data_IF_290536506209
#
_entry.id   IF_290536506209
#
_cell.length_a   1.000
_cell.length_b   1.000
_cell.length_c   1.000
_cell.angle_alpha   90.00
_cell.angle_beta   90.00
_cell.angle_gamma   90.00
#
_symmetry.space_group_name_H-M   'P 1'
#
loop_
_entity.id
_entity.type
_entity.pdbx_description
1 polymer ?
#
# COMPACT_ATOMS: atom_id res chain seq x y z
N UNK A 1 20.78 -31.45 14.91
CA UNK A 1 22.39 -31.19 14.48
C UNK A 1 22.34 -30.04 14.34
N UNK A 2 23.73 -30.10 14.71
CA UNK A 2 24.81 -28.56 15.26
C UNK A 2 25.02 -27.74 13.82
N UNK A 3 24.41 -26.69 13.61
CA UNK A 3 24.66 -26.17 12.32
C UNK A 3 26.28 -25.84 12.24
N UNK A 4 26.67 -26.02 11.04
CA UNK A 4 27.86 -25.15 10.76
C UNK A 4 27.56 -23.85 10.26
N UNK A 5 28.26 -22.93 11.54
CA UNK A 5 28.34 -21.38 10.81
C UNK A 5 29.26 -21.41 9.26
N UNK A 6 28.95 -21.18 8.30
CA UNK A 6 29.48 -20.53 7.46
C UNK A 6 30.02 -19.40 8.11
N UNK A 7 31.50 -19.48 8.14
CA UNK A 7 31.84 -18.05 8.16
C UNK A 7 31.87 -17.60 6.52
N UNK A 8 31.01 -16.46 6.78
CA UNK A 8 30.98 -15.52 5.25
C UNK A 8 32.41 -14.26 5.56
N UNK A 9 33.09 -14.59 4.18
CA UNK A 9 33.84 -14.04 3.84
C UNK A 9 33.85 -12.17 4.42
N UNK A 10 34.39 -11.63 5.16
CA UNK A 10 34.47 -10.48 5.45
C UNK A 10 35.04 -10.00 4.22
N UNK A 11 34.18 -9.26 3.44
CA UNK A 11 34.21 -8.08 2.37
C UNK A 11 34.63 -6.72 2.52
N UNK A 12 35.75 -6.51 1.61
CA UNK A 12 36.35 -5.04 1.86
C UNK A 12 35.14 -3.85 2.19
N UNK A 13 35.20 -3.30 3.21
CA UNK A 13 33.75 -2.13 3.55
C UNK A 13 33.94 -1.39 2.55
N UNK A 14 35.03 -0.83 1.23
CA UNK A 14 35.23 -0.16 0.67
C UNK A 14 34.20 -0.30 -0.86
N UNK A 15 32.60 -1.66 -0.80
CA UNK A 15 32.69 -1.33 -2.09
C UNK A 15 31.03 -0.79 -1.87
N UNK A 16 30.99 -0.12 -2.96
CA UNK A 16 29.53 0.65 -3.13
C UNK A 16 27.62 -0.54 -2.12
N UNK A 17 27.59 -1.52 -2.42
CA UNK A 17 26.78 -2.40 -1.54
C UNK A 17 26.53 -2.30 -0.53
N UNK A 18 28.14 -2.27 0.01
CA UNK A 18 28.08 -2.80 1.66
C UNK A 18 27.83 -0.90 2.20
N UNK A 19 27.91 0.01 1.36
CA UNK A 19 28.01 1.26 2.20
C UNK A 19 26.10 1.47 1.59
N UNK A 20 25.77 1.15 0.73
CA UNK A 20 24.26 0.96 0.42
C UNK A 20 23.26 0.21 1.37
N UNK A 21 23.76 -1.11 1.98
CA UNK A 21 23.37 -1.24 2.87
C UNK A 21 23.68 -1.17 4.27
N UNK A 22 24.50 -0.14 4.45
CA UNK A 22 24.75 0.10 5.91
C UNK A 22 23.35 1.91 6.12
N UNK A 23 23.56 2.32 4.98
CA UNK A 23 22.71 3.38 5.01
C UNK A 23 21.06 3.22 5.03
N UNK A 24 20.85 1.94 3.84
CA UNK A 24 19.61 0.99 4.42
C UNK A 24 19.28 0.88 5.76
N UNK A 25 20.27 -0.03 6.39
CA UNK A 25 20.38 -0.18 7.93
C UNK A 25 19.72 0.96 8.93
N UNK A 26 20.74 1.89 8.56
CA UNK A 26 20.34 3.43 9.33
C UNK A 26 18.89 4.00 9.33
N UNK A 27 18.22 3.73 8.19
CA UNK A 27 16.66 4.15 8.03
C UNK A 27 15.83 3.40 8.55
N UNK A 28 16.23 2.05 8.50
CA UNK A 28 15.41 1.24 8.92
C UNK A 28 15.70 1.53 11.17
N UNK A 29 16.07 2.25 11.34
CA UNK A 29 16.09 2.52 12.64
C UNK A 29 15.43 3.01 13.65
N UNK A 30 14.74 3.10 15.09
CA UNK A 30 13.71 3.50 15.65
C UNK A 30 14.18 5.48 15.59
N UNK A 31 15.46 5.40 15.39
CA UNK A 31 16.06 6.59 16.25
C UNK A 31 15.80 7.41 14.51
N UNK A 32 15.44 6.63 13.29
CA UNK A 32 15.66 7.37 11.92
C UNK A 32 14.16 8.10 11.61
N UNK A 33 13.12 6.72 12.43
CA UNK A 33 11.78 7.00 12.17
C UNK A 33 11.33 8.06 13.30
N UNK A 34 11.71 8.86 14.34
CA UNK A 34 11.29 9.39 14.87
C UNK A 34 11.84 10.91 14.94
N UNK A 35 10.70 10.88 13.82
CA UNK A 35 11.09 12.61 12.87
C UNK A 35 10.50 13.74 13.99
N UNK A 36 10.91 14.35 14.51
CA UNK A 36 10.69 15.53 15.71
C UNK A 36 10.17 16.58 14.60
N UNK A 37 10.37 16.76 13.49
CA UNK A 37 9.41 18.36 12.76
C UNK A 37 11.22 19.12 12.65
N UNK A 38 11.91 18.72 12.80
CA UNK A 38 13.12 19.71 12.97
C UNK A 38 13.66 19.63 11.41
N UNK A 39 14.50 20.62 10.72
CA UNK A 39 14.83 20.75 9.63
C UNK A 39 15.26 18.77 8.99
N UNK A 40 14.83 18.30 8.17
CA UNK A 40 14.94 17.30 7.42
C UNK A 40 16.89 16.96 7.22
N UNK A 41 16.98 17.92 6.21
CA UNK A 41 18.18 18.02 6.10
C UNK A 41 19.42 17.81 7.49
N UNK A 42 18.62 18.56 8.63
CA UNK A 42 19.55 18.60 9.56
C UNK A 42 19.16 16.95 10.21
N UNK A 43 18.28 16.61 10.65
CA UNK A 43 18.04 14.77 10.74
C UNK A 43 18.67 13.72 10.00
N UNK A 44 19.09 14.24 8.83
CA UNK A 44 19.53 13.55 7.99
C UNK A 44 21.38 13.13 8.24
N UNK A 45 21.86 14.53 8.09
CA UNK A 45 23.10 15.36 8.47
C UNK A 45 23.49 14.08 10.09
N UNK A 46 23.01 14.85 10.89
CA UNK A 46 22.79 14.16 12.01
C UNK A 46 22.82 12.26 11.88
N UNK A 47 21.92 12.02 11.03
CA UNK A 47 22.15 10.52 11.11
C UNK A 47 23.63 10.12 10.23
N UNK A 48 23.76 10.22 9.61
CA UNK A 48 25.11 10.13 8.53
C UNK A 48 26.31 10.15 9.74
N UNK A 49 26.31 11.23 11.03
CA UNK A 49 27.39 11.03 11.65
C UNK A 49 26.99 9.91 12.83
N UNK A 50 25.82 9.50 13.14
CA UNK A 50 25.93 8.54 14.06
C UNK A 50 26.37 6.74 13.27
N UNK A 51 25.48 7.06 11.77
CA UNK A 51 26.13 5.68 11.36
C UNK A 51 28.07 5.77 10.60
N UNK A 52 28.47 6.43 10.94
CA UNK A 52 29.65 6.66 10.64
C UNK A 52 30.12 6.57 8.85
N UNK A 53 29.16 6.60 8.36
CA UNK A 53 29.31 6.29 6.60
C UNK A 53 30.31 7.68 6.62
N UNK A 54 30.38 8.72 6.95
CA UNK A 54 30.88 10.35 6.71
C UNK A 54 30.08 11.42 7.08
N UNK A 55 31.00 12.44 6.32
CA UNK A 55 29.74 14.14 6.20
C UNK A 55 29.98 13.67 4.92
N UNK A 56 28.33 14.03 4.05
CA UNK A 56 27.91 14.22 3.05
C UNK A 56 28.06 12.80 2.01
N UNK A 57 28.31 11.34 3.12
CA UNK A 57 27.62 10.33 2.54
C UNK A 57 26.59 9.84 1.50
N UNK A 58 25.70 10.67 1.81
CA UNK A 58 24.38 10.30 1.32
C UNK A 58 24.43 10.80 -0.17
N UNK A 59 24.77 12.37 -0.66
CA UNK A 59 25.39 12.64 -1.36
C UNK A 59 26.45 12.07 -2.40
N UNK A 60 26.78 11.09 -2.13
CA UNK A 60 27.69 10.35 -2.88
C UNK A 60 26.75 9.14 -3.20
N UNK A 61 26.50 8.32 -2.02
CA UNK A 61 25.34 6.96 -1.99
C UNK A 61 24.13 7.36 -3.36
N UNK A 62 23.76 8.38 -3.42
CA UNK A 62 22.66 9.18 -4.24
C UNK A 62 23.34 9.01 -6.00
N UNK A 63 24.72 9.67 -5.43
CA UNK A 63 25.12 9.42 -7.26
C UNK A 63 25.82 8.06 -7.66
N UNK A 64 26.70 7.05 -6.50
CA UNK A 64 26.62 6.00 -6.93
C UNK A 64 25.48 5.12 -7.67
N UNK A 65 24.96 5.11 -6.99
CA UNK A 65 22.97 4.78 -7.24
C UNK A 65 22.73 5.09 -8.58
N UNK A 66 23.23 5.96 -9.72
CA UNK A 66 22.51 6.21 -10.59
C UNK A 66 24.03 5.59 -11.72
N UNK A 67 24.93 5.06 -11.40
CA UNK A 67 25.35 4.02 -12.10
C UNK A 67 24.78 2.97 -12.77
N UNK A 68 24.19 2.53 -13.54
CA UNK A 68 23.95 1.21 -13.54
C UNK A 68 24.55 0.06 -13.52
N UNK A 69 26.13 -0.13 -13.82
CA UNK A 69 26.93 -0.95 -12.94
C UNK A 69 26.83 -1.60 -11.42
N UNK A 70 27.00 -0.16 -10.38
CA UNK A 70 26.16 -0.22 -9.25
C UNK A 70 25.38 -1.07 -8.86
N UNK A 71 24.44 -0.36 -9.53
CA UNK A 71 22.92 -0.88 -9.68
C UNK A 71 22.43 -2.69 -9.59
N UNK A 72 23.43 -2.80 -11.07
CA UNK A 72 23.35 -4.16 -11.33
C UNK A 72 24.17 -5.12 -10.45
N UNK A 73 25.28 -4.48 -9.54
CA UNK A 73 26.00 -5.46 -8.64
C UNK A 73 25.43 -5.81 -6.98
N UNK A 74 24.61 -4.25 -6.71
CA UNK A 74 23.86 -4.41 -5.69
C UNK A 74 22.57 -5.13 -5.71
N UNK A 75 21.94 -5.06 -6.92
CA UNK A 75 20.72 -5.90 -7.11
C UNK A 75 20.66 -7.41 -7.03
N UNK A 76 22.11 -7.79 -7.68
CA UNK A 76 22.38 -9.44 -7.73
C UNK A 76 23.15 -9.72 -6.32
N UNK A 77 23.35 -9.06 -5.54
CA UNK A 77 23.51 -8.80 -3.57
C UNK A 77 23.00 -9.94 -3.15
N UNK A 78 23.37 -10.80 -2.60
CA UNK A 78 22.80 -11.04 -1.64
C UNK A 78 22.00 -9.99 -0.89
N UNK A 79 20.98 -10.24 -0.33
CA UNK A 79 20.73 -8.82 0.98
C UNK A 79 20.80 -9.43 2.19
N UNK A 80 21.47 -8.48 3.57
CA UNK A 80 21.12 -9.00 4.81
C UNK A 80 19.90 -9.15 5.25
N UNK A 81 19.89 -9.76 6.70
CA UNK A 81 18.52 -10.98 6.82
C UNK A 81 17.52 -9.81 7.45
N UNK A 82 18.09 -8.44 7.84
CA UNK A 82 17.46 -7.16 8.46
C UNK A 82 17.05 -6.57 7.61
N UNK A 83 17.38 -6.44 6.10
CA UNK A 83 17.24 -5.86 5.08
C UNK A 83 16.10 -6.61 4.16
N UNK A 84 15.75 -7.67 4.50
CA UNK A 84 14.63 -8.77 3.92
C UNK A 84 13.52 -8.34 4.73
N UNK A 85 13.40 -8.41 5.82
CA UNK A 85 12.72 -7.89 6.67
C UNK A 85 11.46 -7.07 6.29
N UNK A 86 9.96 -7.40 6.67
CA UNK A 86 8.69 -6.22 6.64
C UNK A 86 8.09 -6.96 8.48
N UNK A 87 7.33 -5.83 8.36
CA UNK A 87 6.15 -5.54 8.89
C UNK A 87 5.43 -6.60 8.78
N UNK A 88 4.18 -5.62 7.72
CA UNK A 88 3.18 -6.45 7.31
C UNK A 88 3.05 -5.85 5.68
N UNK A 89 2.49 -6.59 4.61
CA UNK A 89 2.16 -6.36 2.95
C UNK A 89 0.54 -6.67 2.92
N UNK A 90 0.51 -5.45 2.21
CA UNK A 90 -1.02 -5.28 2.10
C UNK A 90 -1.12 -6.11 0.29
N UNK A 91 -1.60 -7.00 0.12
CA UNK A 91 -1.81 -7.75 -1.43
C UNK A 91 -2.78 -8.19 -1.94
N UNK A 92 -3.16 -6.75 -2.99
CA UNK A 92 -4.18 -6.91 -3.70
C UNK A 92 -4.65 -7.57 -4.70
N UNK A 93 -5.09 -8.93 -5.06
CA UNK A 93 -5.53 -10.22 -6.01
C UNK A 93 -6.33 -9.59 -7.04
N UNK A 94 -7.48 -8.64 -7.17
CA UNK A 94 -8.55 -8.77 -7.65
C UNK A 94 -8.77 -7.46 -7.68
N UNK A 95 -9.76 -6.30 -8.89
CA UNK A 95 -9.75 -5.27 -8.52
C UNK A 95 -11.78 -5.84 -9.10
N UNK A 96 -12.00 -7.01 -9.45
CA UNK A 96 -13.39 -7.37 -9.37
C UNK A 96 -13.81 -7.65 -8.17
N UNK A 97 -15.15 -6.36 -8.39
CA UNK A 97 -16.08 -6.37 -7.24
C UNK A 97 -17.58 -6.56 -7.28
N UNK A 98 -18.08 -7.40 -7.12
CA UNK A 98 -19.99 -7.45 -6.92
C UNK A 98 -20.57 -6.30 -6.49
N UNK A 99 -20.09 -4.98 -6.30
CA UNK A 99 -20.22 -3.26 -5.72
C UNK A 99 -20.91 -2.79 -7.15
N UNK A 100 -20.41 -3.92 -8.38
CA UNK A 100 -20.87 -3.13 -9.53
C UNK A 100 -22.57 -3.24 -9.54
N UNK A 101 -23.22 -3.09 -9.34
CA UNK A 101 -24.62 -3.16 -9.90
C UNK A 101 -24.73 -2.15 -11.34
N UNK A 102 -25.61 -3.70 -11.63
CA UNK A 102 -26.22 -3.92 -12.84
C UNK A 102 -27.40 -3.22 -13.09
N UNK A 103 -27.83 -1.67 -13.23
CA UNK A 103 -29.16 -1.19 -13.04
C UNK A 103 -29.52 -0.79 -14.45
N UNK A 104 -29.96 -1.88 -14.58
CA UNK A 104 -30.99 -1.37 -16.23
C UNK A 104 -31.71 -0.16 -16.15
N UNK A 105 -31.05 0.64 -17.14
CA UNK A 105 -31.83 2.03 -17.36
C UNK A 105 -33.27 1.64 -17.84
N UNK A 106 -33.84 2.89 -17.88
CA UNK A 106 -35.10 2.92 -17.96
C UNK A 106 -35.64 2.27 -19.83
N UNK A 107 -34.25 1.89 -20.53
CA UNK A 107 -34.30 1.23 -21.77
C UNK A 107 -33.80 -0.06 -21.90
N UNK A 108 -33.51 -0.59 -20.59
CA UNK A 108 -32.91 -1.92 -20.04
C UNK A 108 -31.69 -1.94 -20.34
N UNK A 109 -30.60 -1.19 -20.62
CA UNK A 109 -29.45 -1.48 -20.32
C UNK A 109 -29.01 -1.26 -19.49
N UNK A 110 -28.24 -2.80 -18.97
CA UNK A 110 -27.53 -2.49 -17.89
C UNK A 110 -26.43 -2.02 -17.71
N UNK A 111 -26.40 -0.84 -16.62
CA UNK A 111 -25.32 -0.25 -16.89
C UNK A 111 -24.72 -0.47 -15.14
N UNK A 112 -22.77 -0.92 -15.55
CA UNK A 112 -22.16 -1.42 -14.20
C UNK A 112 -22.18 0.16 -13.13
N UNK A 113 -22.53 0.04 -12.55
CA UNK A 113 -21.94 0.93 -11.34
C UNK A 113 -21.35 0.89 -10.44
N UNK A 114 -19.82 1.36 -10.57
CA UNK A 114 -18.31 1.26 -9.27
C UNK A 114 -18.77 2.23 -8.16
N UNK A 115 -18.17 1.63 -6.96
CA UNK A 115 -18.12 2.62 -5.99
C UNK A 115 -17.75 4.01 -6.12
N UNK A 116 -18.24 5.05 -5.57
CA UNK A 116 -17.64 6.48 -5.94
C UNK A 116 -16.66 6.86 -5.19
N UNK A 117 -16.45 5.62 -4.10
CA UNK A 117 -14.93 6.27 -3.60
C UNK A 117 -14.04 4.81 -3.89
N UNK A 118 -14.27 3.90 -4.42
CA UNK A 118 -12.95 2.43 -4.29
C UNK A 118 -12.16 3.02 -4.83
N UNK A 119 -10.79 2.75 -3.96
CA UNK A 119 -9.35 3.32 -4.13
C UNK A 119 -8.85 2.51 -4.99
N UNK A 120 -9.26 1.26 -5.55
CA UNK A 120 -8.97 0.19 -5.82
C UNK A 120 -9.09 -0.28 -7.16
N UNK A 121 -10.35 1.13 -8.31
CA UNK A 121 -10.71 1.30 -9.34
C UNK A 121 -11.76 0.39 -9.30
N UNK A 122 -12.14 -0.62 -8.49
CA UNK A 122 -12.64 -1.98 -8.47
C UNK A 122 -14.33 -1.61 -9.04
N UNK A 123 -14.47 -2.80 -9.48
CA UNK A 123 -15.97 -2.99 -10.55
C UNK A 123 -16.03 -4.46 -11.20
N UNK A 124 -17.49 -4.64 -11.84
CA UNK A 124 -18.13 -6.48 -11.96
C UNK A 124 -17.06 -6.59 -13.16
N UNK A 125 -16.01 -5.90 -13.74
CA UNK A 125 -15.11 -6.30 -14.86
C UNK A 125 -14.28 -6.22 -14.37
N UNK A 126 -13.53 -5.63 -13.50
CA UNK A 126 -12.37 -5.62 -12.53
C UNK A 126 -11.71 -7.25 -12.91
N UNK A 127 -9.97 -7.25 -13.19
CA UNK A 127 -9.15 -8.11 -13.43
C UNK A 127 -8.80 -8.68 -12.03
N UNK A 128 -8.37 -10.07 -12.26
CA UNK A 128 -7.95 -10.91 -11.06
C UNK A 128 -6.43 -11.29 -11.75
N UNK A 129 -5.57 -11.77 -10.72
CA UNK A 129 -4.03 -11.82 -10.75
C UNK A 129 -4.51 -13.69 -11.44
N UNK A 130 -3.67 -14.26 -12.14
CA UNK A 130 -3.71 -15.69 -12.31
C UNK A 130 -2.93 -16.12 -11.23
N UNK A 131 -3.20 -17.45 -11.10
CA UNK A 131 -2.63 -18.19 -10.05
C UNK A 131 -0.68 -18.34 -10.47
N UNK A 132 -0.44 -18.59 -11.73
CA UNK A 132 1.06 -18.06 -11.37
C UNK A 132 1.25 -16.56 -11.42
N UNK A 133 0.32 -16.07 -11.57
CA UNK A 133 1.06 -14.44 -11.05
C UNK A 133 0.88 -14.00 -9.40
N UNK A 134 -0.11 -15.03 -8.91
CA UNK A 134 0.11 -14.91 -7.14
C UNK A 134 1.24 -16.08 -6.57
N UNK A 135 1.87 -16.76 -7.49
CA UNK A 135 2.82 -17.58 -7.16
C UNK A 135 4.29 -16.83 -6.78
N UNK A 136 4.21 -15.86 -8.17
CA UNK A 136 5.41 -15.44 -8.34
C UNK A 136 5.74 -14.29 -7.03
N UNK A 137 3.97 -13.50 -7.35
CA UNK A 137 4.56 -12.77 -6.42
C UNK A 137 4.48 -12.83 -4.74
N UNK A 138 4.10 -13.74 -4.17
CA UNK A 138 4.19 -14.81 -2.67
C UNK A 138 5.99 -15.28 -3.25
N UNK A 139 6.05 -15.55 -4.11
CA UNK A 139 7.60 -16.18 -3.81
C UNK A 139 8.59 -14.90 -3.80
N UNK A 140 7.98 -13.80 -4.07
CA UNK A 140 8.67 -12.41 -3.92
C UNK A 140 8.32 -11.21 -3.10
N UNK A 141 7.82 -11.52 -1.62
CA UNK A 141 7.52 -10.98 -0.64
C UNK A 141 8.83 -11.51 -0.07
N UNK A 142 8.31 -9.94 1.21
CA UNK A 142 9.63 -9.82 2.11
C UNK A 142 9.08 -10.90 2.98
N UNK A 143 10.61 -11.29 3.80
CA UNK A 143 11.02 -12.40 4.64
C UNK A 143 11.65 -12.20 5.86
N UNK A 144 11.05 -12.15 6.98
CA UNK A 144 10.07 -12.90 7.77
C UNK A 144 8.76 -11.33 7.51
N UNK A 145 7.62 -11.77 7.88
CA UNK A 145 6.53 -10.85 7.93
C UNK A 145 5.81 -11.37 8.98
N UNK A 146 5.08 -10.57 9.64
CA UNK A 146 4.24 -10.59 10.98
C UNK A 146 2.95 -10.69 10.27
N UNK A 147 2.34 -9.88 9.25
CA UNK A 147 1.21 -9.84 8.78
C UNK A 147 0.96 -9.96 7.19
N UNK A 148 0.15 -10.83 6.29
CA UNK A 148 -0.39 -10.38 5.68
C UNK A 148 -1.68 -10.06 5.00
N UNK A 149 -2.31 -8.98 4.76
CA UNK A 149 -3.70 -8.93 4.62
C UNK A 149 -3.87 -8.73 2.77
N UNK A 150 -4.53 -9.59 2.36
CA UNK A 150 -5.02 -10.19 1.20
C UNK A 150 -6.45 -9.58 0.94
N UNK A 151 -5.96 -8.76 -0.25
CA UNK A 151 -7.80 -7.60 -0.38
C UNK A 151 -7.66 -7.31 -2.03
N UNK A 152 -8.42 -6.80 -2.68
CA UNK A 152 -8.95 -6.13 -3.71
C UNK A 152 -10.33 -5.42 -3.84
N UNK A 153 -11.01 -6.13 -4.80
CA UNK A 153 -12.34 -5.60 -5.21
C UNK A 153 -13.46 -6.83 -4.06
N UNK A 154 -13.65 -7.43 -4.45
CA UNK A 154 -14.28 -8.23 -3.21
C UNK A 154 -13.68 -10.20 -3.44
N UNK A 155 -12.97 -10.52 -2.31
CA UNK A 155 -11.79 -11.77 -2.36
C UNK A 155 -12.75 -12.48 -2.23
N UNK A 156 -14.23 -12.55 -1.53
CA UNK A 156 -15.05 -14.00 -1.45
C UNK A 156 -16.10 -13.88 -2.53
N UNK A 157 -16.04 -13.09 -3.39
CA UNK A 157 -16.84 -13.22 -5.01
C UNK A 157 -16.48 -15.16 -5.45
N UNK A 158 -17.44 -15.57 -5.95
CA UNK A 158 -17.57 -16.36 -6.50
C UNK A 158 -16.24 -17.25 -7.39
N UNK A 159 -16.16 -16.23 -8.71
CA UNK A 159 -15.32 -16.26 -9.39
C UNK A 159 -13.99 -15.88 -8.83
N UNK A 160 -13.82 -15.41 -7.85
CA UNK A 160 -12.07 -14.64 -7.10
C UNK A 160 -11.90 -15.46 -6.09
N UNK A 161 -12.47 -16.58 -5.20
CA UNK A 161 -12.24 -17.50 -4.23
C UNK A 161 -11.77 -18.31 -4.25
N UNK A 162 -11.72 -19.45 -5.77
CA UNK A 162 -10.23 -20.41 -5.72
C UNK A 162 -8.92 -19.51 -5.89
N UNK A 163 -8.82 -18.05 -6.15
CA UNK A 163 -7.41 -17.69 -6.36
C UNK A 163 -7.11 -17.43 -4.83
N UNK A 164 -8.35 -16.46 -3.79
CA UNK A 164 -8.01 -16.33 -2.50
C UNK A 164 -7.51 -17.20 -1.70
N UNK A 165 -8.29 -18.67 -2.06
CA UNK A 165 -7.45 -19.82 -1.08
C UNK A 165 -6.47 -19.94 -1.66
N UNK A 166 -5.84 -20.35 -2.50
CA UNK A 166 -4.66 -20.77 -3.23
C UNK A 166 -3.45 -19.32 -2.27
N UNK A 167 -4.05 -17.98 -2.86
CA UNK A 167 -2.99 -17.37 -2.00
C UNK A 167 -2.91 -17.91 -0.75
N UNK A 168 -3.94 -18.01 0.00
CA UNK A 168 -4.00 -17.95 1.58
C UNK A 168 -3.17 -19.29 1.80
N UNK A 169 -3.32 -20.42 1.38
CA UNK A 169 -2.63 -21.86 1.43
C UNK A 169 -1.08 -21.55 0.95
N UNK A 170 -0.22 -20.48 -0.25
CA UNK A 170 0.66 -20.45 -0.88
C UNK A 170 1.41 -19.55 1.10
N UNK A 171 0.78 -18.32 0.94
CA UNK A 171 1.78 -17.35 2.59
C UNK A 171 0.93 -18.72 3.56
N UNK A 172 0.52 -19.45 4.04
CA UNK A 172 0.75 -19.96 5.14
C UNK A 172 1.74 -21.52 4.61
N UNK A 173 2.04 -22.05 3.48
CA UNK A 173 2.80 -22.76 3.38
C UNK A 173 4.37 -22.17 3.69
N UNK A 174 4.81 -20.86 3.17
CA UNK A 174 5.69 -20.07 2.96
C UNK A 174 6.45 -19.43 4.24
N UNK A 175 5.44 -18.87 5.03
CA UNK A 175 5.24 -18.26 6.31
C UNK A 175 5.03 -19.15 8.02
N UNK A 176 4.43 -20.36 7.28
CA UNK A 176 3.71 -20.88 8.99
C UNK A 176 2.86 -20.08 9.89
N UNK A 177 2.43 -20.98 10.78
CA UNK A 177 1.48 -20.59 11.80
C UNK A 177 1.54 -18.90 12.47
N UNK A 178 2.54 -18.44 12.47
CA UNK A 178 2.55 -17.09 12.93
C UNK A 178 2.63 -16.28 12.61
N UNK A 179 2.35 -16.28 11.17
CA UNK A 179 1.80 -14.99 10.03
C UNK A 179 0.13 -14.70 10.59
N UNK A 180 -0.03 -13.54 10.68
CA UNK A 180 -1.33 -13.43 11.00
C UNK A 180 -1.68 -12.96 9.29
N UNK A 181 -2.30 -14.41 9.03
CA UNK A 181 -3.30 -14.12 7.68
C UNK A 181 -4.64 -13.51 7.50
N UNK A 182 -4.54 -12.41 7.08
CA UNK A 182 -5.90 -11.51 7.02
C UNK A 182 -6.22 -11.37 5.95
N UNK A 183 -8.08 -11.51 5.64
CA UNK A 183 -8.40 -10.97 4.24
C UNK A 183 -9.70 -9.98 4.39
N UNK A 184 -9.59 -9.05 3.16
CA UNK A 184 -10.72 -7.48 3.73
C UNK A 184 -11.79 -8.11 2.61
N UNK A 185 -13.00 -7.90 2.83
CA UNK A 185 -14.04 -8.50 1.99
C UNK A 185 -15.46 -7.03 2.60
N UNK A 186 -16.40 -6.97 1.18
CA UNK A 186 -17.10 -5.65 2.30
C UNK A 186 -18.60 -7.02 2.82
N UNK A 187 -18.41 -8.08 2.76
CA UNK A 187 -19.01 -9.02 3.78
C UNK A 187 -20.44 -9.76 2.94
N UNK A 188 -20.68 -9.24 1.43
CA UNK A 188 -21.72 -9.25 0.68
C UNK A 188 -22.22 -11.13 0.68
N UNK A 189 -21.00 -12.13 0.96
CA UNK A 189 -20.61 -13.34 0.63
C UNK A 189 -21.07 -13.89 2.24
N UNK A 190 -20.94 -13.09 3.20
CA UNK A 190 -21.37 -13.55 4.39
C UNK A 190 -23.08 -13.48 4.83
N UNK A 191 -23.53 -12.75 3.99
CA UNK A 191 -25.42 -12.80 4.87
C UNK A 191 -26.10 -13.65 5.16
N UNK A 192 -25.72 -15.05 4.23
CA UNK A 192 -26.10 -16.34 4.16
C UNK A 192 -25.64 -16.84 4.73
N UNK A 193 -26.30 -17.54 6.19
CA UNK A 193 -25.93 -18.41 7.03
C UNK A 193 -25.10 -19.50 6.81
N UNK A 194 -25.92 -20.49 5.94
CA UNK A 194 -25.12 -21.22 5.38
C UNK A 194 -23.80 -21.12 4.72
N UNK A 195 -23.61 -20.11 3.28
CA UNK A 195 -23.07 -19.69 2.91
C UNK A 195 -21.82 -19.26 3.40
N UNK A 196 -22.00 -18.56 4.78
CA UNK A 196 -20.98 -17.95 5.37
C UNK A 196 -20.35 -19.00 6.76
N UNK A 197 -20.82 -20.05 6.50
CA UNK A 197 -20.32 -21.13 7.51
C UNK A 197 -19.31 -22.01 6.48
N UNK A 198 -20.04 -22.39 5.25
CA UNK A 198 -19.19 -22.82 4.35
C UNK A 198 -17.77 -22.27 3.88
N UNK A 199 -18.28 -20.44 4.00
CA UNK A 199 -17.18 -19.60 3.77
C UNK A 199 -16.35 -19.55 4.39
N UNK A 200 -16.37 -19.58 5.64
CA UNK A 200 -15.49 -19.60 6.60
C UNK A 200 -14.56 -20.88 7.32
N UNK A 201 -15.14 -22.14 6.74
CA UNK A 201 -14.64 -23.40 7.04
C UNK A 201 -13.53 -23.64 6.07
N UNK A 202 -14.02 -22.94 4.62
CA UNK A 202 -12.69 -23.08 3.65
C UNK A 202 -11.64 -22.42 4.02
N UNK A 203 -11.85 -21.28 4.43
CA UNK A 203 -11.46 -19.98 4.51
C UNK A 203 -10.15 -20.33 6.38
N UNK A 204 -10.54 -20.82 7.31
CA UNK A 204 -10.34 -21.65 8.03
C UNK A 204 -9.22 -22.73 7.68
N UNK A 205 -9.66 -23.85 6.85
CA UNK A 205 -8.49 -24.44 6.25
C UNK A 205 -7.50 -24.08 5.44
N UNK A 206 -7.55 -22.75 4.89
CA UNK A 206 -6.62 -22.41 3.80
C UNK A 206 -5.61 -21.48 5.01
N UNK A 207 -5.98 -21.56 6.26
CA UNK A 207 -5.16 -20.87 6.99
C UNK A 207 -5.25 -19.52 7.81
N UNK A 208 -6.45 -18.90 6.75
CA UNK A 208 -6.64 -17.52 7.15
C UNK A 208 -6.91 -17.19 9.18
N UNK A 209 -6.61 -16.16 9.79
CA UNK A 209 -6.89 -15.65 11.26
C UNK A 209 -7.66 -14.50 11.10
N UNK A 210 -7.71 -13.90 9.98
CA UNK A 210 -8.47 -12.76 10.40
C UNK A 210 -9.43 -12.56 9.18
N UNK A 211 -10.61 -11.70 9.69
CA UNK A 211 -11.68 -11.58 8.50
C UNK A 211 -11.89 -9.88 8.82
N UNK A 212 -11.55 -8.71 8.02
CA UNK A 212 -11.72 -7.53 7.83
C UNK A 212 -12.87 -7.25 7.40
N UNK A 213 -13.91 -6.94 7.71
CA UNK A 213 -15.09 -6.43 6.83
C UNK A 213 -15.50 -5.43 6.77
N UNK A 214 -14.75 -4.82 5.64
CA UNK A 214 -14.81 -3.46 4.61
C UNK A 214 -16.28 -2.95 4.39
N UNK A 215 -16.17 -1.54 4.13
CA UNK A 215 -16.92 -0.83 3.45
C UNK A 215 -18.51 -0.64 4.03
N UNK A 216 -18.17 0.00 5.33
CA UNK A 216 -19.41 0.60 6.40
C UNK A 216 -20.03 1.50 5.76
N UNK A 217 -20.05 2.51 4.93
CA UNK A 217 -19.91 3.71 4.74
C UNK A 217 -21.31 3.58 3.55
N UNK A 218 -22.23 4.46 3.45
CA UNK A 218 -23.31 4.85 2.83
C UNK A 218 -23.25 4.08 1.14
N UNK A 219 -21.97 4.45 0.92
CA UNK A 219 -21.76 4.92 -0.38
C UNK A 219 -21.75 3.61 -1.27
N UNK A 220 -21.80 2.63 -0.17
CA UNK A 220 -21.74 0.75 -0.48
C UNK A 220 -23.24 0.51 -0.68
N UNK A 221 -24.10 1.24 -0.61
CA UNK A 221 -25.54 1.10 -0.35
C UNK A 221 -26.04 1.05 -1.49
N UNK A 222 -27.48 0.17 -1.19
CA UNK A 222 -28.79 0.57 -2.19
C UNK A 222 -30.00 1.61 -1.49
N UNK A 223 -29.78 2.65 -1.99
CA UNK A 223 -30.99 3.38 -1.41
C UNK A 223 -31.64 4.41 -2.06
N UNK A 224 -32.71 5.10 -2.20
CA UNK A 224 -33.43 6.16 -2.88
C UNK A 224 -32.61 7.80 -2.38
N UNK A 225 -32.54 7.31 -0.74
CA UNK A 225 -31.86 8.52 0.34
C UNK A 225 -30.67 8.37 0.47
N UNK A 226 -29.67 9.21 0.91
CA UNK A 226 -28.50 9.45 2.30
C UNK A 226 -28.85 8.29 3.08
N UNK A 227 -29.79 8.56 3.76
CA UNK A 227 -30.62 8.16 5.09
C UNK A 227 -31.47 5.97 4.75
N UNK A 228 -31.56 6.30 3.29
CA UNK A 228 -32.29 4.61 3.32
C UNK A 228 -30.95 3.65 2.84
N UNK A 229 -29.99 4.38 2.33
CA UNK A 229 -28.47 3.95 2.03
C UNK A 229 -27.88 3.32 3.22
N UNK A 230 -27.79 4.44 4.09
CA UNK A 230 -27.44 4.03 5.40
C UNK A 230 -27.86 2.84 6.62
N UNK A 231 -29.30 3.28 6.04
CA UNK A 231 -30.35 2.17 7.24
C UNK A 231 -30.28 0.36 6.57
N UNK A 232 -29.82 0.80 5.23
CA UNK A 232 -29.79 -0.72 4.42
C UNK A 232 -28.52 -1.46 4.93
N UNK A 233 -26.80 -0.94 4.69
CA UNK A 233 -25.78 -1.02 5.15
C UNK A 233 -25.84 -1.16 6.87
N UNK A 234 -26.41 -0.65 7.58
CA UNK A 234 -26.54 -1.22 8.93
C UNK A 234 -27.48 -2.80 9.01
N UNK A 235 -28.46 -3.04 8.25
CA UNK A 235 -29.39 -4.16 8.24
C UNK A 235 -27.95 -5.58 7.88
N UNK A 236 -27.27 -4.93 6.92
CA UNK A 236 -26.33 -5.97 6.19
C UNK A 236 -25.24 -6.17 6.91
N UNK A 237 -24.52 -5.51 7.61
CA UNK A 237 -23.85 -5.64 9.09
C UNK A 237 -24.34 -6.58 10.36
N UNK A 238 -25.53 -6.04 10.73
CA UNK A 238 -25.88 -6.72 11.72
C UNK A 238 -26.49 -8.18 11.30
N UNK A 239 -26.01 -8.34 10.34
CA UNK A 239 -26.52 -9.88 9.36
C UNK A 239 -25.28 -10.78 9.18
N UNK A 240 -24.24 -9.83 8.63
CA UNK A 240 -22.96 -10.36 8.96
C UNK A 240 -22.15 -10.86 10.45
N UNK A 241 -22.48 -9.69 11.11
CA UNK A 241 -21.79 -10.00 12.30
C UNK A 241 -22.77 -10.99 13.32
N UNK A 242 -24.46 -11.26 12.76
CA UNK A 242 -25.09 -12.20 13.48
C UNK A 242 -24.36 -13.28 12.78
N UNK A 243 -23.97 -13.79 11.56
CA UNK A 243 -23.64 -15.25 11.10
C UNK A 243 -22.10 -15.47 11.63
N UNK A 244 -21.55 -14.18 11.57
CA UNK A 244 -20.38 -14.89 12.02
C UNK A 244 -19.90 -15.04 13.78
N UNK A 245 -20.64 -14.45 14.55
CA UNK A 245 -20.92 -14.79 15.83
C UNK A 245 -21.34 -16.68 15.97
N UNK A 246 -22.16 -17.20 15.28
CA UNK A 246 -22.88 -18.20 14.90
C UNK A 246 -21.71 -19.52 14.84
N UNK A 247 -20.81 -18.65 14.20
CA UNK A 247 -19.63 -19.66 13.87
C UNK A 247 -18.60 -19.19 14.75
N UNK A 248 -18.81 -19.02 15.98
CA UNK A 248 -17.75 -18.26 16.74
C UNK A 248 -16.31 -17.75 16.56
N UNK A 249 -16.58 -17.05 15.49
CA UNK A 249 -15.34 -15.58 15.50
C UNK A 249 -15.63 -14.61 15.91
N UNK A 250 -14.49 -13.99 16.88
CA UNK A 250 -14.45 -13.30 17.98
C UNK A 250 -13.98 -11.81 17.57
N UNK A 251 -14.94 -11.03 17.57
CA UNK A 251 -14.96 -9.78 17.67
C UNK A 251 -13.88 -8.93 18.01
N UNK A 252 -12.85 -7.74 17.30
CA UNK A 252 -11.30 -7.43 17.88
C UNK A 252 -11.58 -5.63 17.17
N UNK A 253 -11.97 -4.86 18.85
CA UNK A 253 -11.87 -3.46 18.19
C UNK A 253 -10.77 -2.73 18.57
N UNK A 254 -10.77 -1.46 18.25
CA UNK A 254 -9.53 -0.30 18.84
C UNK A 254 -8.46 -0.93 18.86
N UNK A 255 -7.82 -0.69 20.16
CA UNK A 255 -6.50 -1.10 19.95
C UNK A 255 -6.10 -2.86 20.21
N UNK A 256 -7.28 -3.33 20.19
CA UNK A 256 -7.49 -4.66 20.75
C UNK A 256 -7.10 -5.38 18.78
N UNK A 257 -7.39 -4.13 18.15
CA UNK A 257 -7.27 -4.97 16.45
C UNK A 257 -5.66 -5.36 16.41
N UNK A 258 -4.78 -5.14 16.85
CA UNK A 258 -3.58 -5.89 16.90
C UNK A 258 -3.29 -7.03 17.53
N UNK A 259 -4.20 -7.17 17.86
CA UNK A 259 -4.10 -8.59 19.44
C UNK A 259 -4.77 -9.82 18.72
N UNK A 260 -4.16 -11.14 18.64
CA UNK A 260 -4.70 -12.60 17.61
C UNK A 260 -4.80 -13.41 19.46
N UNK A 261 -5.53 -14.17 18.91
CA UNK A 261 -5.49 -15.27 19.86
C UNK A 261 -4.28 -16.18 19.93
N UNK A 262 -3.95 -16.81 21.09
CA UNK A 262 -2.89 -18.38 20.89
C UNK A 262 -3.33 -19.27 20.11
N UNK A 263 -4.77 -19.68 20.28
CA UNK A 263 -4.99 -20.67 19.50
C UNK A 263 -5.58 -20.44 18.13
N UNK A 264 -4.48 -20.62 16.94
CA UNK A 264 -4.41 -20.29 15.85
C UNK A 264 -5.94 -20.89 14.78
N UNK A 265 -6.63 -21.82 15.51
CA UNK A 265 -8.21 -22.28 14.84
C UNK A 265 -9.01 -20.76 14.97
N UNK A 266 -8.93 -20.10 16.29
CA UNK A 266 -9.79 -19.15 16.71
C UNK A 266 -9.70 -18.11 15.64
N UNK A 267 -11.12 -17.57 14.73
CA UNK A 267 -10.67 -16.46 13.68
C UNK A 267 -11.18 -15.43 14.70
N UNK A 268 -10.75 -14.33 14.35
CA UNK A 268 -11.31 -12.61 14.28
C UNK A 268 -12.06 -12.49 13.57
N UNK A 269 -12.51 -10.85 13.56
CA UNK A 269 -13.20 -10.07 12.68
C UNK A 269 -13.18 -8.97 13.20
N UNK A 270 -12.77 -7.67 12.55
CA UNK A 270 -12.75 -6.41 12.69
C UNK A 270 -13.75 -5.39 11.38
N UNK A 271 -14.19 -4.40 12.19
CA UNK A 271 -14.85 -3.56 11.09
C UNK A 271 -14.33 -2.74 11.06
N UNK A 272 -14.80 -1.47 9.59
CA UNK A 272 -13.97 -0.53 9.33
C UNK A 272 -14.67 -0.25 8.21
N UNK A 273 -14.91 1.43 7.80
CA UNK A 273 -15.59 1.88 6.66
C UNK A 273 -15.10 3.38 6.69
N UNK A 274 -15.89 4.42 6.06
CA UNK A 274 -15.31 5.74 5.81
C UNK A 274 -17.04 6.61 5.84
N UNK A 275 -16.79 7.57 6.78
CA UNK A 275 -18.13 7.88 7.38
C UNK A 275 -18.03 9.74 7.60
N UNK A 276 -18.09 10.82 6.65
CA UNK A 276 -17.86 11.76 6.39
C UNK A 276 -18.64 12.80 7.65
N UNK A 277 -19.36 11.87 8.34
CA UNK A 277 -20.09 12.81 9.31
C UNK A 277 -19.83 12.18 10.74
N UNK A 278 -19.02 11.30 11.33
CA UNK A 278 -18.56 10.30 12.50
C UNK A 278 -20.01 9.81 13.16
N UNK A 279 -20.98 9.58 12.62
CA UNK A 279 -22.27 9.03 13.37
C UNK A 279 -22.60 7.78 13.76
N UNK A 280 -21.51 7.18 14.25
CA UNK A 280 -21.43 6.07 14.83
C UNK A 280 -20.88 6.53 16.22
N UNK A 281 -21.27 6.18 17.40
CA UNK A 281 -20.73 6.00 18.72
C UNK A 281 -20.56 4.66 18.48
N UNK A 282 -19.11 4.09 18.62
CA UNK A 282 -18.36 3.14 18.71
C UNK A 282 -17.82 2.43 17.64
N UNK A 283 -18.08 2.67 16.45
CA UNK A 283 -17.06 2.15 15.27
C UNK A 283 -15.91 2.94 14.92
N UNK A 284 -15.32 2.50 14.54
CA UNK A 284 -13.76 3.20 14.32
C UNK A 284 -14.37 3.66 12.36
N UNK A 285 -14.57 4.81 11.92
CA UNK A 285 -14.55 5.16 10.87
C UNK A 285 -13.75 5.84 10.64
N UNK A 286 -12.51 5.19 9.54
CA UNK A 286 -11.52 6.42 9.18
C UNK A 286 -12.31 7.59 8.25
N UNK A 287 -11.47 8.70 8.18
CA UNK A 287 -11.87 10.11 6.74
C UNK A 287 -12.13 9.37 5.63
N UNK A 288 -12.42 9.67 4.97
CA UNK A 288 -12.65 9.31 3.63
C UNK A 288 -11.27 9.76 3.02
N UNK A 289 -10.75 8.81 2.13
CA UNK A 289 -9.26 8.92 1.32
C UNK A 289 -9.65 9.97 0.17
N UNK A 290 -9.24 11.02 -0.04
CA UNK A 290 -9.57 12.12 -1.16
C UNK A 290 -9.58 11.48 -2.20
N UNK A 291 -9.68 10.31 -3.09
CA UNK A 291 -9.19 9.94 -4.31
C UNK A 291 -10.23 10.27 -5.45
N UNK A 292 -9.45 10.79 -6.66
CA UNK A 292 -10.27 11.46 -7.89
C UNK A 292 -11.87 11.01 -8.08
N UNK A 293 -11.76 9.05 -7.80
CA UNK A 293 -13.25 8.92 -7.91
C UNK A 293 -14.35 10.03 -6.53
N UNK A 294 -13.60 9.98 -5.76
CA UNK A 294 -14.58 10.49 -4.62
C UNK A 294 -14.75 12.18 -4.62
N UNK A 295 -14.02 12.49 -5.20
CA UNK A 295 -13.79 13.93 -6.14
C UNK A 295 -14.76 14.18 -7.40
N UNK A 296 -14.50 13.38 -8.30
CA UNK A 296 -15.46 13.25 -9.31
C UNK A 296 -17.43 12.66 -9.01
N UNK A 297 -17.43 11.84 -7.80
CA UNK A 297 -18.12 11.82 -7.17
C UNK A 297 -19.02 12.99 -6.37
N UNK A 298 -18.25 14.25 -6.21
CA UNK A 298 -18.75 15.27 -5.46
C UNK A 298 -18.66 14.82 -3.83
N UNK A 299 -18.12 13.77 -3.50
CA UNK A 299 -17.87 13.33 -2.25
C UNK A 299 -16.73 14.44 -1.26
N UNK A 300 -15.77 14.59 -1.86
CA UNK A 300 -14.97 15.63 -1.18
C UNK A 300 -14.75 16.77 -2.58
N UNK A 301 -13.92 17.50 -2.09
CA UNK A 301 -13.16 18.43 -3.13
C UNK A 301 -11.92 18.65 -3.28
N UNK A 302 -11.82 19.57 -4.61
CA UNK A 302 -9.74 18.90 -4.69
C UNK A 302 -9.37 20.11 -3.60
N UNK A 303 -9.72 20.77 -2.54
CA UNK A 303 -9.11 21.49 -1.55
C UNK A 303 -9.47 20.46 -0.22
N UNK A 304 -10.22 19.87 -0.18
CA UNK A 304 -10.14 18.54 0.99
C UNK A 304 -8.46 18.05 1.28
N UNK A 305 -7.71 19.20 1.94
CA UNK A 305 -6.88 18.43 2.61
C UNK A 305 -6.75 17.98 3.88
N UNK A 306 -7.99 17.40 4.47
CA UNK A 306 -8.26 17.22 6.03
C UNK A 306 -7.25 16.07 6.30
N UNK A 307 -7.24 14.89 5.68
CA UNK A 307 -6.36 13.50 5.94
C UNK A 307 -4.84 13.58 5.80
N UNK A 308 -4.00 13.15 6.55
CA UNK A 308 -2.50 13.46 6.04
C UNK A 308 -2.36 11.75 6.58
N UNK A 309 -3.18 11.23 5.06
CA UNK A 309 -2.62 9.31 4.72
C UNK A 309 -1.50 9.30 4.71
N UNK A 310 -0.59 10.18 4.31
CA UNK A 310 1.10 9.82 4.31
C UNK A 310 1.51 9.45 5.78
N UNK A 311 0.91 9.96 6.87
CA UNK A 311 1.28 9.72 8.48
C UNK A 311 0.79 8.56 8.90
N UNK A 312 -0.04 7.88 8.08
CA UNK A 312 -0.54 6.85 9.01
C UNK A 312 -0.10 5.46 8.60
N UNK A 313 -0.31 4.93 9.24
CA UNK A 313 -0.37 3.35 8.98
C UNK A 313 -0.71 2.72 8.01
N UNK A 314 -0.21 2.35 6.97
CA UNK A 314 -0.30 2.17 5.85
C UNK A 314 -0.43 3.58 4.52
N UNK A 315 -0.11 4.25 5.07
CA UNK A 315 0.59 5.77 4.44
C UNK A 315 2.25 5.53 3.88
N UNK A 316 2.90 4.99 3.33
CA UNK A 316 4.06 4.74 3.41
C UNK A 316 4.83 5.01 4.69
N UNK A 317 4.70 5.72 5.81
CA UNK A 317 5.37 6.11 7.14
C UNK A 317 5.68 4.77 7.15
N UNK A 318 7.10 4.38 7.71
CA UNK A 318 7.65 3.28 7.69
C UNK A 318 8.00 2.67 6.28
N UNK A 319 7.98 2.51 5.09
CA UNK A 319 7.53 1.41 3.82
C UNK A 319 9.20 0.93 3.62
N UNK A 320 10.66 1.68 4.07
CA UNK A 320 11.44 1.30 3.45
C UNK A 320 12.16 0.59 4.34
N UNK A 321 11.48 0.21 5.82
CA UNK A 321 11.87 -0.66 6.91
C UNK A 321 11.71 -0.32 8.53
N UNK A 322 11.74 -0.93 9.15
CA UNK A 322 12.18 -1.53 10.38
C UNK A 322 11.42 -0.43 11.81
N UNK A 323 10.40 -0.71 11.49
CA UNK A 323 9.49 -0.09 12.14
C UNK A 323 8.09 -0.97 12.51
N UNK A 324 7.14 -1.02 13.32
CA UNK A 324 5.76 -1.85 13.63
C UNK A 324 4.76 -1.19 12.26
N UNK A 325 5.14 0.38 12.14
CA UNK A 325 4.21 0.69 10.63
C UNK A 325 4.56 0.58 9.59
N UNK A 326 5.54 -0.14 9.52
CA UNK A 326 6.26 -0.70 8.03
C UNK A 326 5.51 -2.28 7.21
N UNK A 327 4.35 -1.00 6.46
CA UNK A 327 3.83 -1.85 5.82
C UNK A 327 4.16 -1.91 3.97
N UNK A 328 3.79 -3.11 3.03
CA UNK A 328 4.39 -2.51 1.90
C UNK A 328 2.74 -2.77 0.99
N UNK A 329 2.31 -2.08 0.30
CA UNK A 329 1.44 -2.09 -0.66
C UNK A 329 1.65 -2.72 -2.17
N UNK A 330 0.78 -3.90 -2.31
CA UNK A 330 1.01 -4.44 -3.80
C UNK A 330 -0.72 -4.94 -3.85
N UNK A 331 -0.62 -4.23 -5.57
CA UNK A 331 -1.92 -4.15 -6.28
C UNK A 331 -1.40 -5.08 -7.70
N UNK A 332 -1.63 -6.07 -7.92
CA UNK A 332 -1.63 -7.45 -8.92
C UNK A 332 -0.28 -7.29 -9.47
N UNK A 333 0.72 -6.86 -8.60
CA UNK A 333 2.11 -7.13 -9.05
C UNK A 333 3.44 -6.35 -8.65
N UNK A 334 2.12 -4.81 -9.05
CA UNK A 334 3.22 -3.74 -9.16
C UNK A 334 3.02 -3.12 -7.61
N UNK A 335 4.06 -3.04 -6.58
CA UNK A 335 4.36 -2.33 -5.43
C UNK A 335 4.94 -0.90 -5.45
N UNK A 336 3.70 -0.69 -4.62
CA UNK A 336 3.59 0.79 -4.06
C UNK A 336 3.92 1.01 -2.44
N UNK A 337 4.42 2.48 -2.42
CA UNK A 337 4.98 3.02 -1.01
C UNK A 337 3.88 3.21 0.21
N UNK A 338 2.66 3.24 -0.40
CA UNK A 338 1.73 3.24 0.68
C UNK A 338 0.42 3.31 -0.31
N UNK A 339 -0.10 3.02 -1.50
CA UNK A 339 -0.88 2.78 -2.73
C UNK A 339 -0.51 3.43 -3.59
N UNK A 340 -1.20 2.44 -4.79
CA UNK A 340 -1.36 2.74 -6.16
C UNK A 340 -1.54 4.38 -6.89
N UNK A 341 -1.87 4.87 -5.72
CA UNK A 341 -1.91 6.66 -6.16
C UNK A 341 -0.53 7.37 -6.51
N UNK A 342 0.35 6.69 -5.82
CA UNK A 342 2.04 7.07 -6.56
C UNK A 342 1.74 6.31 -8.02
N UNK A 343 1.86 7.99 -9.03
CA UNK A 343 1.76 6.98 -10.43
C UNK A 343 2.44 5.82 -11.11
N UNK A 344 3.49 5.82 -10.62
CA UNK A 344 4.21 4.48 -11.23
C UNK A 344 4.64 3.91 -9.95
N UNK A 345 4.49 2.30 -10.00
CA UNK A 345 5.42 1.75 -8.74
C UNK A 345 6.47 1.86 -9.02
N UNK A 346 6.99 1.41 -7.92
CA UNK A 346 8.28 1.08 -7.39
C UNK A 346 8.78 -0.34 -8.09
N UNK A 347 8.22 -0.82 -8.85
CA UNK A 347 8.81 -2.32 -9.25
C UNK A 347 7.91 -3.38 -9.48
N UNK A 348 7.73 -4.68 -9.42
CA UNK A 348 6.97 -5.54 -9.75
C UNK A 348 7.19 -6.76 -9.54
N UNK A 349 6.11 -7.22 -8.13
CA UNK A 349 6.60 -8.29 -7.49
C UNK A 349 6.37 -9.83 -7.82
N UNK A 350 5.91 -9.38 -9.38
CA UNK A 350 6.19 -10.88 -10.45
C UNK A 350 7.43 -10.97 -10.66
N UNK A 351 8.35 -10.15 -11.02
CA UNK A 351 9.79 -10.05 -11.56
C UNK A 351 10.72 -9.85 -10.34
N UNK A 352 10.62 -9.15 -9.22
CA UNK A 352 12.03 -9.09 -9.00
C UNK A 352 10.96 -9.15 -6.74
N UNK A 353 12.36 -9.67 -6.00
CA UNK A 353 12.00 -9.79 -4.60
C UNK A 353 11.53 -8.36 -4.01
N UNK A 354 10.20 -8.37 -3.27
CA UNK A 354 9.89 -6.82 -2.85
C UNK A 354 11.05 -6.02 -1.77
N UNK A 355 12.11 -6.66 -0.99
CA UNK A 355 13.07 -6.37 -0.62
C UNK A 355 14.51 -5.85 -1.08
N UNK A 356 14.22 -6.40 -2.47
CA UNK A 356 15.55 -5.53 -3.41
C UNK A 356 14.83 -4.38 -4.03
N UNK A 357 13.94 -4.80 -4.73
CA UNK A 357 12.89 -3.25 -4.75
C UNK A 357 13.23 -2.07 -4.11
N UNK A 358 12.55 -2.21 -2.95
CA UNK A 358 12.67 -1.14 -1.45
C UNK A 358 14.10 -0.72 -1.36
N UNK A 359 14.90 -1.54 -1.87
CA UNK A 359 16.52 -1.11 -1.66
C UNK A 359 16.89 -0.37 -2.58
N UNK A 360 16.14 -0.26 -3.72
CA UNK A 360 16.54 0.57 -5.14
C UNK A 360 16.38 2.46 -4.87
N UNK A 361 15.23 2.63 -3.80
CA UNK A 361 14.76 3.74 -3.13
C UNK A 361 15.54 4.10 -2.00
N UNK A 362 16.68 3.52 -1.51
CA UNK A 362 16.92 3.85 -0.21
C UNK A 362 17.51 5.12 -0.06
N UNK A 363 18.41 5.71 -1.53
CA UNK A 363 18.78 6.71 -1.46
C UNK A 363 17.90 7.69 -2.22
N UNK A 364 16.55 7.07 -2.17
CA UNK A 364 15.62 8.17 -3.29
C UNK A 364 15.19 9.43 -2.52
N UNK A 365 15.07 10.88 -2.25
CA UNK A 365 14.84 11.88 -1.74
C UNK A 365 12.90 11.95 -1.90
N UNK A 366 12.58 11.71 -2.39
CA UNK A 366 10.64 11.57 -2.09
C UNK A 366 10.47 10.42 -0.95
N UNK A 367 11.18 8.91 -1.83
CA UNK A 367 11.04 7.51 -0.71
C UNK A 367 11.47 8.10 0.74
N UNK A 368 12.55 8.29 0.77
CA UNK A 368 13.10 8.98 2.04
C UNK A 368 12.07 9.86 2.93
N UNK A 369 11.63 10.81 2.69
CA UNK A 369 10.16 11.78 3.03
C UNK A 369 9.22 11.05 3.10
N UNK A 370 8.86 9.82 2.57
CA UNK A 370 7.49 9.27 2.17
C UNK A 370 7.79 8.66 3.56
N UNK A 371 8.61 7.60 3.28
CA UNK A 371 9.49 6.76 5.33
C UNK A 371 9.10 7.17 6.02
N UNK A 372 9.74 8.94 6.56
CA UNK A 372 9.48 9.42 7.62
C UNK A 372 8.00 10.35 7.82
N UNK A 373 6.81 9.86 6.82
CA UNK A 373 5.40 10.27 6.81
C UNK A 373 5.81 11.85 6.59
N UNK A 374 6.75 12.82 5.37
CA UNK A 374 6.49 13.95 5.06
C UNK A 374 6.95 14.66 3.81
N UNK A 375 6.30 13.72 2.97
CA UNK A 375 6.57 13.63 1.84
C UNK A 375 6.48 15.47 1.15
N UNK A 376 6.18 16.13 1.77
CA UNK A 376 5.92 17.57 1.36
C UNK A 376 7.25 18.19 1.94
N UNK A 377 8.37 17.55 1.85
CA UNK A 377 9.72 18.04 2.83
C UNK A 377 10.82 17.13 1.69
N UNK A 378 10.39 16.65 0.83
CA UNK A 378 11.47 15.97 0.14
C UNK A 378 12.24 16.78 -0.70
N UNK A 379 12.02 17.81 -1.05
CA UNK A 379 13.14 18.79 -1.04
C UNK A 379 14.22 19.17 -0.34
N UNK A 380 13.75 18.96 1.16
CA UNK A 380 15.38 19.49 1.70
C UNK A 380 15.91 18.41 1.41
N UNK A 381 15.41 16.86 1.27
CA UNK A 381 16.81 16.37 1.11
C UNK A 381 17.41 16.16 -0.11
N UNK A 382 16.54 16.53 -1.04
CA UNK A 382 16.95 16.70 -2.76
C UNK A 382 18.45 18.08 -2.42
N UNK A 383 17.91 19.19 -1.84
CA UNK A 383 18.88 20.32 -1.31
C UNK A 383 20.23 19.76 -1.12
N UNK A 384 20.09 18.49 -0.44
CA UNK A 384 21.73 17.74 -0.20
C UNK A 384 22.41 17.18 -1.29
N UNK A 385 21.54 17.02 -2.32
CA UNK A 385 22.06 16.45 -3.79
C UNK A 385 22.80 17.50 -4.47
N UNK A 386 21.46 18.46 -4.46
CA UNK A 386 21.98 20.20 -5.40
C UNK A 386 20.82 20.97 -4.93
N UNK A 387 21.84 22.41 -5.05
CA UNK A 387 20.92 23.64 -4.82
C UNK A 387 20.11 24.03 -5.52
N UNK A 388 19.97 23.38 -7.02
CA UNK A 388 18.82 23.65 -8.22
C UNK A 388 17.97 22.74 -8.24
N UNK A 389 17.87 21.06 -7.93
CA UNK A 389 17.07 20.53 -7.76
C UNK A 389 16.30 20.18 -6.49
N UNK A 390 16.70 20.49 -5.43
CA UNK A 390 16.03 21.47 -4.41
C UNK A 390 15.31 22.58 -4.15
N UNK A 391 15.52 23.61 -5.36
CA UNK A 391 14.71 24.78 -5.28
C UNK A 391 13.60 24.39 -6.43
N UNK A 392 13.48 23.55 -7.53
CA UNK A 392 12.84 23.31 -8.49
C UNK A 392 11.92 22.56 -7.78
N UNK A 393 12.62 21.48 -6.87
CA UNK A 393 11.40 20.62 -6.21
C UNK A 393 10.36 21.05 -5.14
N UNK A 394 10.83 22.22 -4.36
CA UNK A 394 10.36 23.39 -3.59
C UNK A 394 8.93 23.57 -4.50
N UNK A 395 9.06 24.27 -4.99
CA UNK A 395 8.64 25.24 -6.44
C UNK A 395 7.14 24.67 -6.70
N UNK A 396 8.42 22.92 -7.82
CA UNK A 396 6.78 21.93 -7.41
C UNK A 396 5.88 21.94 -6.16
N UNK A 397 6.24 21.58 -5.09
CA UNK A 397 6.05 21.05 -4.51
C UNK A 397 4.31 22.27 -3.62
N UNK A 398 4.97 23.68 -3.98
CA UNK A 398 4.33 24.89 -3.67
C UNK A 398 2.94 24.98 -4.39
N UNK A 399 3.21 24.94 -5.92
CA UNK A 399 2.09 24.66 -7.05
C UNK A 399 1.29 23.76 -6.56
N UNK A 400 1.35 22.47 -5.82
CA UNK A 400 0.75 21.01 -5.67
C UNK A 400 0.04 21.69 -4.48
N UNK A 401 0.46 22.61 -3.49
CA UNK A 401 -0.22 23.05 -1.80
C UNK A 401 -1.69 22.93 -1.89
N UNK A 402 -2.65 23.96 -2.86
CA UNK A 402 -3.69 24.36 -2.79
C UNK A 402 -4.74 23.28 -3.39
N UNK A 403 -4.07 21.57 -3.74
CA UNK A 403 -4.84 19.94 -3.86
C UNK A 403 -4.49 19.62 -2.57
N UNK A 404 -5.64 18.69 -2.92
CA UNK A 404 -5.68 17.00 -1.83
C UNK A 404 -4.80 16.30 -1.70
N UNK A 405 -4.60 15.84 -1.08
CA UNK A 405 -2.45 15.08 -0.60
C UNK A 405 -3.06 14.12 -1.72
N UNK A 406 -3.95 13.54 -1.88
CA UNK A 406 -3.56 12.38 -2.93
C UNK A 406 -3.87 12.93 -4.23
N UNK A 407 -4.08 13.43 -4.83
CA UNK A 407 -4.24 13.85 -6.38
C UNK A 407 -2.40 14.83 -6.09
N UNK A 408 -2.22 15.83 -5.25
CA UNK A 408 -1.12 15.97 -5.07
C UNK A 408 0.06 15.58 -4.90
N UNK A 409 -0.20 14.33 -4.90
CA UNK A 409 1.24 12.95 -4.58
C UNK A 409 0.89 12.39 -5.87
N UNK A 410 -0.06 11.77 -6.27
CA UNK A 410 -0.17 11.46 -8.03
C UNK A 410 0.61 12.50 -9.06
N UNK A 411 0.34 13.86 -8.91
CA UNK A 411 0.63 14.72 -10.20
C UNK A 411 2.60 14.95 -9.71
N UNK A 412 2.45 15.11 -8.20
CA UNK A 412 4.00 15.49 -7.94
C UNK A 412 4.63 14.21 -7.83
N UNK A 413 4.17 13.10 -8.31
CA UNK A 413 5.31 11.96 -8.61
C UNK A 413 6.02 11.49 -9.85
N UNK A 414 4.51 11.97 -10.79
CA UNK A 414 4.54 11.89 -12.47
C UNK A 414 5.99 13.47 -12.41
N UNK A 415 5.71 14.50 -12.17
CA UNK A 415 6.63 15.76 -12.68
C UNK A 415 7.83 15.48 -11.83
N UNK A 416 7.91 14.59 -10.59
CA UNK A 416 9.21 14.44 -9.94
C UNK A 416 10.08 13.24 -10.73
N UNK A 417 9.67 12.41 -11.14
CA UNK A 417 10.25 11.73 -12.15
C UNK A 417 10.85 11.88 -13.35
N UNK A 418 10.34 12.96 -14.03
CA UNK A 418 10.61 13.92 -15.15
C UNK A 418 11.93 14.65 -14.87
N UNK A 419 11.67 15.85 -13.12
CA UNK A 419 12.34 16.53 -12.85
C UNK A 419 13.97 15.86 -12.69
N UNK A 420 13.77 14.51 -12.43
CA UNK A 420 14.92 13.35 -12.07
C UNK A 420 15.77 13.30 -13.49
N UNK A 421 14.93 13.03 -14.53
CA UNK A 421 15.42 12.82 -15.22
C UNK A 421 15.83 14.05 -16.46
N UNK A 422 15.35 15.54 -15.55
CA UNK A 422 16.05 16.26 -16.74
C UNK A 422 17.83 16.88 -16.08
N UNK A 423 17.61 16.29 -14.54
CA UNK A 423 18.99 16.56 -14.00
C UNK A 423 19.98 15.02 -14.11
N UNK A 424 19.49 14.51 -14.72
CA UNK A 424 20.81 13.54 -15.84
C UNK A 424 20.47 12.38 -14.87
N UNK A 425 19.73 12.01 -13.82
CA UNK A 425 19.41 11.15 -12.78
C UNK A 425 19.13 9.67 -14.09
N UNK A 426 19.93 8.94 -14.47
CA UNK A 426 19.44 7.59 -15.20
C UNK A 426 19.15 6.53 -14.18
N UNK A 427 19.08 6.55 -13.27
CA UNK A 427 18.31 5.74 -12.32
C UNK A 427 16.64 5.56 -13.20
N UNK A 428 16.12 6.70 -13.28
CA UNK A 428 15.08 7.34 -13.02
C UNK A 428 14.03 6.68 -14.67
N UNK A 429 15.21 6.25 -15.22
CA UNK A 429 15.10 6.04 -16.61
C UNK A 429 14.18 4.37 -16.85
N UNK A 430 14.88 3.62 -15.14
CA UNK A 430 14.81 1.68 -15.49
C UNK A 430 13.56 1.88 -14.14
N UNK A 431 13.95 2.46 -12.97
CA UNK A 431 12.76 2.41 -11.67
C UNK A 431 11.42 2.93 -11.39
N UNK A 432 11.16 4.07 -12.36
CA UNK A 432 10.01 4.46 -12.52
C UNK A 432 9.56 3.95 -14.00
N UNK A 433 9.32 3.17 -14.68
CA UNK A 433 8.69 2.65 -15.96
C UNK A 433 7.58 3.04 -16.25
N UNK A 434 7.06 3.59 -17.37
CA UNK A 434 5.86 4.11 -17.73
C UNK A 434 4.84 2.57 -17.82
N UNK A 435 4.87 1.78 -16.83
CA UNK A 435 3.90 0.36 -17.01
C UNK A 435 2.57 0.86 -16.76
N UNK A 436 1.87 0.26 -18.15
CA UNK A 436 0.11 0.82 -17.90
C UNK A 436 0.02 -0.86 -17.65
N UNK A 437 -0.01 -0.62 -16.16
CA UNK A 437 -0.86 -1.64 -15.24
C UNK A 437 -2.03 -1.67 -15.43
N UNK A 438 -2.87 -2.81 -15.37
CA UNK A 438 -4.60 -3.05 -15.23
C UNK A 438 -4.94 -2.51 -14.01
N UNK A 439 -4.60 -2.57 -12.87
CA UNK A 439 -4.35 -2.34 -11.45
C UNK A 439 -4.06 -0.66 -11.26
N UNK A 440 -3.53 0.10 -12.58
CA UNK A 440 -3.36 1.49 -12.55
C UNK A 440 -4.42 1.93 -12.81
N UNK A 441 -5.16 3.28 -12.42
CA UNK A 441 -6.60 4.24 -12.69
C UNK A 441 -5.97 4.20 -14.14
N UNK A 442 -4.89 4.29 -14.98
CA UNK A 442 -4.50 4.53 -16.59
C UNK A 442 -5.76 3.59 -17.13
N UNK A 443 -6.22 2.71 -16.88
CA UNK A 443 -7.19 1.88 -17.94
C UNK A 443 -8.56 2.30 -17.03
N UNK A 444 -8.68 3.41 -16.67
CA UNK A 444 -10.18 4.44 -16.20
C UNK A 444 -10.32 5.44 -17.22
N UNK A 445 -10.11 5.34 -18.22
CA UNK A 445 -10.72 6.83 -19.33
C UNK A 445 -11.06 8.06 -18.84
N UNK A 446 -11.84 7.93 -18.09
CA UNK A 446 -12.87 8.74 -17.53
C UNK A 446 -12.15 9.24 -15.75
N UNK A 447 -10.99 8.63 -15.70
CA UNK A 447 -10.11 9.37 -14.20
C UNK A 447 -9.61 10.06 -15.34
N UNK A 448 -8.45 9.35 -15.92
CA UNK A 448 -7.45 10.17 -16.68
C UNK A 448 -8.63 11.34 -17.54
N UNK A 449 -9.45 11.59 -17.95
CA UNK A 449 -10.18 12.92 -18.39
C UNK A 449 -10.69 13.51 -17.32
N UNK A 450 -10.90 13.12 -16.27
CA UNK A 450 -11.26 13.81 -15.34
C UNK A 450 -9.46 14.73 -14.67
N UNK A 451 -8.76 14.35 -14.69
CA UNK A 451 -7.59 14.68 -14.64
C UNK A 451 -7.22 15.66 -15.57
N UNK A 452 -7.08 15.65 -16.94
CA UNK A 452 -6.16 16.13 -18.02
C UNK A 452 -7.92 17.47 -18.48
N UNK A 453 -8.46 17.30 -18.11
CA UNK A 453 -9.83 18.27 -18.14
C UNK A 453 -9.17 19.55 -17.30
N UNK A 454 -9.14 19.11 -15.86
CA UNK A 454 -8.71 20.16 -15.00
C UNK A 454 -7.05 20.65 -15.46
N UNK A 455 -6.55 20.24 -15.76
CA UNK A 455 -4.89 20.55 -16.34
C UNK A 455 -4.96 21.79 -17.08
N UNK A 456 -6.02 21.75 -17.77
CA UNK A 456 -6.78 22.28 -19.01
C UNK A 456 -6.68 23.73 -18.19
N UNK A 457 -7.84 23.96 -17.40
CA UNK A 457 -8.41 24.21 -16.48
C UNK A 457 -7.55 25.52 -15.18
N UNK A 458 -7.04 25.22 -14.91
CA UNK A 458 -5.62 25.31 -14.25
C UNK A 458 -4.61 26.31 -15.21
#
# INVERSE_FOLDING_TARGET
MPTRSRTIPQATPDSVPHAIFAWAQTLRTPAFARFGGVELAAHMRATEIRSGVGVDAYHRLFLDWQDPAARSDLLASDLPDDLRRKDSAYLVITTKCNNGMATADAEGQVAHKTCAHCLNGSGPNGVSMTFEEVERVVANLPYPLREIEISGGEVLHPDVMPLTLHTLRLCTERYGGDLLLSLQTNGDFLRNPRQCHDTLSLLRDAGLRRIVVASMDMYHAKGATPQDQFEERKRHYARVQENLRRDRVMFVTGDGAAWLPDDPSILTAHFFGADIDNRFDGFIIDDLVPNARAVRAGLVTEADNGVRYCSRHAGARGFLGGGAEDQVAINGGPVYPCCWFTEFPLGDAREMSVPHMLLGYVTDPLAIAQHLGVPERAWEIAQMISADLGAEMRDLQADLRPLNQCVACRRFTREYVALMQRHGYGAYDELWPDMPTPWSHASDPEHDLAFESWVAAS
#
